data_IF_309182185139
#
_entry.id   IF_309182185139
#
_cell.length_a   1.000
_cell.length_b   1.000
_cell.length_c   1.000
_cell.angle_alpha   90.00
_cell.angle_beta   90.00
_cell.angle_gamma   90.00
#
_symmetry.space_group_name_H-M   'P 1'
#
loop_
_entity.id
_entity.type
_entity.pdbx_description
1 polymer ?
#
# COMPACT_ATOMS: atom_id res chain seq x y z
N UNK A 1 20.68 -7.57 5.90
CA UNK A 1 20.79 -7.08 4.61
C UNK A 1 19.40 -7.07 4.18
N UNK A 2 19.24 -6.03 3.02
CA UNK A 2 17.45 -5.95 2.65
C UNK A 2 17.62 -6.63 1.49
N UNK A 3 15.99 -7.31 1.70
CA UNK A 3 15.82 -8.64 0.10
C UNK A 3 14.96 -7.28 -0.82
N UNK A 4 15.48 -7.93 -2.05
CA UNK A 4 15.00 -7.08 -3.21
C UNK A 4 14.63 -8.40 -4.29
N UNK A 5 13.80 -8.11 -5.10
CA UNK A 5 13.75 -8.72 -6.06
C UNK A 5 12.81 -8.20 -7.42
N UNK A 6 13.63 -8.08 -9.00
CA UNK A 6 13.67 -7.70 -10.37
C UNK A 6 11.78 -8.37 -10.32
N UNK A 7 11.34 -8.05 -10.29
CA UNK A 7 9.76 -8.31 -11.32
C UNK A 7 9.00 -8.10 -12.75
N UNK A 8 8.59 -8.74 -12.82
CA UNK A 8 7.68 -7.67 -14.05
C UNK A 8 6.58 -8.10 -14.06
N UNK A 9 5.22 -6.90 -13.76
CA UNK A 9 3.97 -7.03 -13.93
C UNK A 9 3.19 -6.17 -14.88
N UNK A 10 1.88 -6.72 -14.96
CA UNK A 10 1.09 -5.25 -15.58
C UNK A 10 -0.37 -5.37 -14.89
N UNK A 11 -0.78 -4.07 -15.42
CA UNK A 11 -1.69 -3.17 -14.76
C UNK A 11 -2.64 -4.08 -14.97
N UNK A 12 -3.55 -4.71 -14.38
CA UNK A 12 -4.88 -5.66 -14.55
C UNK A 12 -6.27 -4.61 -15.44
N UNK A 13 -6.12 -3.63 -15.01
CA UNK A 13 -7.25 -2.69 -15.20
C UNK A 13 -7.06 -2.21 -16.30
N UNK A 14 -5.66 -1.87 -17.13
CA UNK A 14 -4.93 -0.91 -18.28
C UNK A 14 -4.34 -2.04 -18.98
N UNK A 15 -5.43 -2.84 -19.40
CA UNK A 15 -4.68 -4.59 -20.55
C UNK A 15 -3.40 -4.18 -21.76
N UNK A 16 -4.14 -3.04 -22.35
CA UNK A 16 -3.50 -2.17 -24.03
C UNK A 16 -1.69 -1.67 -22.76
N UNK A 17 -1.78 -1.80 -21.47
CA UNK A 17 -0.12 -0.75 -21.34
C UNK A 17 0.86 -1.85 -21.48
N UNK A 18 1.60 -1.47 -21.17
CA UNK A 18 2.71 -2.51 -21.74
C UNK A 18 3.52 -3.11 -19.59
N UNK A 19 3.91 -4.33 -20.12
CA UNK A 19 4.41 -5.22 -18.64
C UNK A 19 5.39 -3.97 -18.64
N UNK A 20 5.68 -3.84 -16.90
CA UNK A 20 6.61 -2.71 -16.15
C UNK A 20 7.69 -3.60 -15.59
N UNK A 21 8.41 -3.38 -15.86
CA UNK A 21 10.04 -4.37 -15.18
C UNK A 21 10.28 -3.38 -13.96
N UNK A 22 10.48 -3.58 -12.45
CA UNK A 22 10.50 -2.74 -11.69
C UNK A 22 11.90 -3.98 -10.65
N UNK A 23 12.10 -3.10 -10.04
CA UNK A 23 12.44 -3.59 -8.73
C UNK A 23 11.86 -3.56 -7.32
N UNK A 24 11.61 -4.61 -6.78
CA UNK A 24 10.66 -4.65 -5.44
C UNK A 24 11.48 -4.66 -4.14
N UNK A 25 10.89 -4.07 -2.98
CA UNK A 25 11.81 -4.38 -1.44
C UNK A 25 10.74 -5.52 -1.05
N UNK A 26 11.22 -6.61 -0.86
CA UNK A 26 10.43 -7.67 -0.47
C UNK A 26 10.26 -7.65 0.97
N UNK A 27 11.30 -7.13 2.09
CA UNK A 27 10.97 -6.64 3.81
C UNK A 27 9.73 -6.32 3.77
N UNK A 28 9.49 -5.02 3.04
CA UNK A 28 8.12 -4.47 2.96
C UNK A 28 6.79 -5.44 2.58
N UNK A 29 6.77 -6.44 2.14
CA UNK A 29 5.77 -7.18 1.85
C UNK A 29 5.05 -7.89 3.46
N UNK A 30 6.03 -8.01 4.46
CA UNK A 30 6.16 -8.83 5.78
C UNK A 30 5.83 -7.93 6.82
N UNK A 31 6.36 -6.57 6.52
CA UNK A 31 6.08 -5.39 7.91
C UNK A 31 4.84 -5.08 8.04
N UNK A 32 4.60 -5.11 9.48
CA UNK A 32 3.34 -4.49 10.19
C UNK A 32 3.16 -2.60 9.76
N UNK A 33 4.35 -2.08 9.52
CA UNK A 33 3.92 -0.51 9.16
C UNK A 33 3.49 -0.44 7.64
N UNK A 34 2.98 0.47 7.31
CA UNK A 34 3.02 0.63 5.69
C UNK A 34 4.16 0.90 4.59
N UNK A 35 5.12 1.45 5.24
CA UNK A 35 6.45 1.70 4.66
C UNK A 35 7.80 0.88 5.63
N UNK A 36 9.04 0.86 4.96
CA UNK A 36 9.63 0.53 5.65
C UNK A 36 10.22 1.25 7.32
N UNK A 37 9.98 0.12 7.99
CA UNK A 37 10.38 1.24 9.60
C UNK A 37 11.58 2.39 9.14
N UNK A 38 11.40 3.31 10.09
CA UNK A 38 12.25 4.07 9.82
C UNK A 38 14.10 3.63 10.61
N UNK A 39 13.96 2.68 11.38
CA UNK A 39 15.34 2.33 11.32
C UNK A 39 15.88 1.13 10.47
N UNK A 40 14.82 0.66 9.17
CA UNK A 40 15.52 -0.21 8.54
C UNK A 40 15.79 0.55 7.36
N UNK A 41 15.22 1.78 7.18
CA UNK A 41 15.29 3.12 6.04
C UNK A 41 16.59 3.68 6.60
N UNK A 42 17.26 4.04 7.88
CA UNK A 42 18.39 4.20 7.63
C UNK A 42 19.27 3.00 7.54
N UNK A 43 19.71 1.95 8.18
CA UNK A 43 19.87 1.19 7.47
C UNK A 43 20.37 0.87 6.21
N UNK A 44 19.27 1.02 5.26
CA UNK A 44 19.13 1.29 3.77
C UNK A 44 20.20 2.38 3.35
N UNK A 45 20.20 3.56 4.36
CA UNK A 45 20.84 4.51 3.69
C UNK A 45 21.85 4.45 4.20
N UNK A 46 22.58 4.11 5.00
CA UNK A 46 24.12 3.92 4.90
C UNK A 46 24.53 2.85 4.52
N UNK A 47 23.61 1.64 4.19
CA UNK A 47 24.42 0.75 3.44
C UNK A 47 25.07 1.27 1.68
N UNK A 48 23.58 2.14 1.26
CA UNK A 48 23.72 2.92 -0.11
C UNK A 48 25.19 3.86 0.16
N UNK A 49 25.76 4.49 0.94
CA UNK A 49 26.05 5.03 0.97
C UNK A 49 27.51 4.91 1.24
N UNK A 50 27.83 3.53 1.38
CA UNK A 50 29.52 2.89 0.90
C UNK A 50 29.85 3.03 0.03
N UNK A 51 28.34 2.52 -1.04
CA UNK A 51 28.75 2.62 -2.16
C UNK A 51 29.15 3.89 -3.27
N UNK A 52 28.98 4.83 -2.47
CA UNK A 52 29.38 6.13 -2.82
C UNK A 52 30.35 6.51 -2.02
N UNK A 53 31.20 6.14 -0.96
CA UNK A 53 32.64 7.02 -0.12
C UNK A 53 33.41 7.13 -0.75
N UNK A 54 33.69 6.82 -2.06
CA UNK A 54 34.74 7.50 -2.47
C UNK A 54 34.26 9.40 -3.33
N UNK A 55 33.39 9.71 -3.21
CA UNK A 55 32.66 10.89 -3.99
C UNK A 55 32.69 11.83 -2.61
N UNK A 56 34.10 13.13 -2.73
CA UNK A 56 34.23 13.86 -1.66
C UNK A 56 33.22 14.89 -1.37
N UNK A 57 32.42 15.13 -2.61
CA UNK A 57 31.27 16.20 -2.05
C UNK A 57 30.20 15.33 -1.89
N UNK A 58 29.47 16.33 -0.77
CA UNK A 58 28.45 15.80 -0.09
C UNK A 58 27.44 15.58 -0.97
N UNK A 59 27.26 17.32 -1.40
CA UNK A 59 26.13 17.24 -2.42
C UNK A 59 25.51 16.15 -3.30
N UNK A 60 26.95 15.77 -3.83
CA UNK A 60 27.13 15.21 -5.34
C UNK A 60 26.68 13.91 -5.02
N UNK A 61 27.30 13.07 -3.69
CA UNK A 61 27.19 11.83 -2.90
C UNK A 61 25.26 11.71 -2.71
N UNK A 62 24.41 12.87 -2.00
CA UNK A 62 23.43 12.09 -1.67
C UNK A 62 22.44 12.73 -2.99
N UNK A 63 23.07 13.33 -4.49
CA UNK A 63 22.30 13.22 -6.18
C UNK A 63 22.51 11.92 -6.50
N UNK A 64 23.70 11.45 -6.29
CA UNK A 64 23.66 10.08 -6.53
C UNK A 64 23.00 8.61 -5.84
N UNK A 65 22.79 8.87 -4.65
CA UNK A 65 21.71 8.19 -3.48
C UNK A 65 20.27 8.34 -4.00
N UNK A 66 20.13 9.60 -4.37
CA UNK A 66 18.93 9.63 -5.02
C UNK A 66 18.27 8.65 -6.10
N UNK A 67 19.29 8.80 -6.99
CA UNK A 67 19.42 7.68 -8.26
C UNK A 67 19.49 6.38 -8.10
N UNK A 68 19.58 6.18 -6.88
CA UNK A 68 20.29 4.77 -6.66
C UNK A 68 19.34 3.73 -6.54
N UNK A 69 18.81 2.56 -7.70
CA UNK A 69 18.05 1.55 -7.81
C UNK A 69 17.51 0.85 -6.67
N UNK A 70 18.44 0.49 -6.18
CA UNK A 70 18.11 0.01 -4.28
C UNK A 70 17.21 0.68 -3.38
N UNK A 71 17.57 2.17 -3.16
CA UNK A 71 17.38 3.18 -2.53
C UNK A 71 15.82 3.37 -2.97
N UNK A 72 15.49 3.69 -4.49
CA UNK A 72 14.09 3.89 -4.85
C UNK A 72 13.58 2.22 -4.82
N UNK A 73 13.70 0.96 -4.87
CA UNK A 73 12.67 0.00 -5.10
C UNK A 73 11.32 0.77 -4.75
N UNK A 74 10.65 -0.38 -5.35
CA UNK A 74 9.15 0.08 -5.07
C UNK A 74 8.87 -0.94 -3.59
N UNK A 75 8.47 -0.20 -2.91
CA UNK A 75 7.35 -0.46 -1.42
C UNK A 75 5.98 -1.28 -1.94
N UNK A 76 5.96 -2.24 -1.48
CA UNK A 76 4.91 -3.29 -2.03
C UNK A 76 4.16 -3.72 -0.71
N UNK A 77 2.96 -4.41 -0.67
CA UNK A 77 2.59 -4.88 0.30
C UNK A 77 1.09 -5.85 -0.28
N UNK A 78 0.67 -6.59 0.07
CA UNK A 78 -0.32 -7.69 0.28
C UNK A 78 -1.33 -6.59 0.50
N UNK A 79 -2.67 -6.83 -1.13
CA UNK A 79 -3.61 -6.00 -0.84
C UNK A 79 -5.02 -6.86 -0.56
N UNK A 80 -4.71 -7.87 0.75
CA UNK A 80 -5.76 -8.78 1.43
C UNK A 80 -6.96 -7.73 1.50
N UNK A 81 -6.55 -6.87 2.36
CA UNK A 81 -7.41 -5.71 2.96
C UNK A 81 -7.61 -4.43 2.91
N UNK A 82 -7.72 -4.02 2.40
CA UNK A 82 -8.00 -2.06 1.99
C UNK A 82 -8.65 -1.42 2.81
N UNK A 83 -8.12 -0.08 3.43
CA UNK A 83 -9.01 0.61 3.54
C UNK A 83 -10.15 1.44 2.84
N UNK A 84 -11.14 1.96 3.28
CA UNK A 84 -12.58 2.15 2.30
C UNK A 84 -11.99 3.16 1.71
N UNK A 85 -11.17 4.48 2.21
CA UNK A 85 -10.79 5.39 1.42
C UNK A 85 -9.42 5.06 -0.03
N UNK A 86 -8.85 3.80 0.22
CA UNK A 86 -8.11 3.31 -0.78
C UNK A 86 -8.54 2.35 -1.86
N UNK A 87 -10.24 2.16 -1.70
CA UNK A 87 -10.99 0.95 -2.35
C UNK A 87 -11.30 2.21 -3.52
N UNK A 88 -11.27 3.78 -3.45
CA UNK A 88 -12.14 4.66 -4.70
C UNK A 88 -11.90 4.08 -5.86
N UNK A 89 -12.70 4.33 -7.04
CA UNK A 89 -12.29 3.59 -8.65
C UNK A 89 -12.30 2.36 -8.62
N UNK A 90 -12.10 1.68 -7.81
CA UNK A 90 -11.94 -0.04 -7.93
C UNK A 90 -13.23 -0.68 -7.96
N UNK A 91 -13.68 -1.80 -8.89
CA UNK A 91 -15.13 -2.09 -8.55
C UNK A 91 -14.28 -3.81 -8.07
N UNK A 92 -15.26 -4.73 -7.29
CA UNK A 92 -14.81 -6.13 -7.40
C UNK A 92 -16.56 -6.85 -7.22
N UNK A 93 -16.43 -8.37 -8.10
CA UNK A 93 -17.57 -8.90 -7.54
C UNK A 93 -18.28 -8.93 -6.33
N UNK A 94 -17.56 -9.07 -5.54
CA UNK A 94 -17.88 -9.85 -4.11
C UNK A 94 -16.74 -9.14 -2.90
N UNK A 95 -17.66 -7.96 -2.41
CA UNK A 95 -16.85 -7.24 -1.51
C UNK A 95 -17.56 -7.62 0.30
N UNK A 96 -16.05 -7.70 1.14
CA UNK A 96 -16.83 -8.06 2.46
C UNK A 96 -16.61 -6.88 3.19
N UNK A 97 -17.13 -6.07 4.12
CA UNK A 97 -17.10 -4.92 4.87
C UNK A 97 -17.21 -5.26 5.81
N UNK A 98 -16.10 -5.02 6.83
CA UNK A 98 -16.02 -4.89 8.07
C UNK A 98 -15.66 -3.80 8.90
N UNK A 99 -16.62 -3.01 9.45
CA UNK A 99 -17.05 -1.55 10.18
C UNK A 99 -16.10 -1.63 11.44
N UNK A 100 -15.37 -2.74 12.09
CA UNK A 100 -14.33 -2.36 12.81
C UNK A 100 -15.68 -2.15 14.55
N UNK A 101 -14.66 -1.21 15.13
CA UNK A 101 -15.21 -1.23 16.33
C UNK A 101 -16.18 0.52 16.11
N UNK A 102 -17.03 0.49 16.10
CA UNK A 102 -18.27 1.68 15.93
C UNK A 102 -19.26 1.50 17.41
N UNK A 103 -19.56 2.79 17.94
CA UNK A 103 -20.16 3.46 18.88
C UNK A 103 -21.54 3.78 18.31
N UNK A 104 -22.26 3.92 19.23
CA UNK A 104 -23.55 4.30 18.73
C UNK A 104 -24.01 5.99 18.40
N UNK A 105 -23.13 6.11 19.30
CA UNK A 105 -22.78 8.23 18.82
C UNK A 105 -21.96 8.64 17.73
N UNK A 106 -21.47 7.54 16.87
CA UNK A 106 -20.25 7.21 15.98
C UNK A 106 -20.87 7.20 14.21
N UNK A 107 -22.16 7.29 14.75
CA UNK A 107 -23.21 6.50 13.55
C UNK A 107 -23.53 8.28 13.19
N UNK A 108 -22.73 9.04 12.45
CA UNK A 108 -22.71 10.21 11.90
C UNK A 108 -22.89 10.36 10.00
N UNK A 109 -23.09 11.75 9.51
CA UNK A 109 -23.06 11.74 8.06
C UNK A 109 -21.70 10.70 7.10
N UNK A 110 -20.75 11.26 8.19
CA UNK A 110 -19.22 10.82 7.25
C UNK A 110 -19.15 9.59 7.20
N UNK A 111 -19.96 8.42 8.36
CA UNK A 111 -19.88 6.88 8.79
C UNK A 111 -21.01 6.38 7.72
N UNK A 112 -21.93 7.70 7.41
CA UNK A 112 -22.71 6.72 6.33
C UNK A 112 -22.51 6.85 4.69
N UNK A 113 -21.26 8.14 4.53
CA UNK A 113 -20.68 8.21 3.15
C UNK A 113 -19.84 7.29 3.12
N UNK A 114 -19.03 6.58 4.12
CA UNK A 114 -18.22 5.89 4.27
C UNK A 114 -18.59 5.06 3.87
N UNK A 115 -20.15 4.19 4.71
CA UNK A 115 -20.60 3.37 4.44
C UNK A 115 -21.07 2.72 3.09
N UNK A 116 -21.51 3.79 2.45
CA UNK A 116 -22.01 4.02 1.02
C UNK A 116 -21.06 3.71 -0.18
N UNK A 117 -20.12 4.15 0.16
CA UNK A 117 -18.59 3.89 -0.84
C UNK A 117 -18.33 2.90 -0.71
N UNK A 118 -18.10 2.12 0.36
CA UNK A 118 -17.99 0.61 0.35
C UNK A 118 -18.77 -0.32 -0.21
N UNK A 119 -19.68 -0.29 0.07
CA UNK A 119 -21.18 -1.20 -0.85
C UNK A 119 -21.22 -0.85 -1.67
N UNK A 120 -21.19 0.62 -2.62
CA UNK A 120 -21.08 0.79 -3.97
C UNK A 120 -19.77 0.35 -4.98
N UNK A 121 -19.06 -0.43 -4.06
CA UNK A 121 -17.54 -0.68 -4.54
C UNK A 121 -17.54 -2.77 -5.60
N UNK A 122 -18.85 -2.91 -4.97
CA UNK A 122 -19.38 -4.73 -4.70
C UNK A 122 -19.84 -4.36 -5.96
N UNK A 123 -19.79 -5.27 -7.10
CA UNK A 123 -20.75 -5.35 -8.70
C UNK A 123 -21.76 -6.46 -8.66
N UNK A 124 -21.55 -7.21 -7.51
CA UNK A 124 -22.64 -8.39 -7.08
C UNK A 124 -23.19 -8.79 -6.00
N UNK A 125 -22.05 -8.47 -5.14
CA UNK A 125 -22.66 -9.39 -4.05
C UNK A 125 -21.96 -8.01 -2.74
N UNK A 126 -22.34 -8.17 -1.61
CA UNK A 126 -21.82 -7.63 -0.35
C UNK A 126 -21.93 -8.28 0.92
N UNK A 127 -20.95 -8.69 1.68
CA UNK A 127 -20.89 -9.62 2.68
C UNK A 127 -20.45 -8.63 3.86
N UNK A 128 -21.23 -7.95 4.80
CA UNK A 128 -21.45 -7.36 6.16
C UNK A 128 -20.86 -8.26 7.30
N UNK A 129 -19.96 -7.61 7.68
CA UNK A 129 -19.03 -8.58 8.55
C UNK A 129 -19.22 -7.79 10.06
N UNK A 130 -19.63 -8.72 11.05
CA UNK A 130 -19.58 -7.74 12.71
C UNK A 130 -20.78 -6.36 12.53
N UNK A 131 -21.42 -6.13 11.71
CA UNK A 131 -22.84 -5.39 11.65
C UNK A 131 -22.97 -5.44 12.88
N UNK A 132 -23.95 -4.50 13.60
CA UNK A 132 -25.24 -4.43 14.69
C UNK A 132 -26.54 -5.04 13.74
N UNK A 133 -27.43 -5.57 14.93
CA UNK A 133 -28.36 -6.29 13.87
C UNK A 133 -29.60 -5.41 14.04
N UNK A 134 -29.41 -4.24 14.98
CA UNK A 134 -30.06 -3.47 14.91
C UNK A 134 -30.26 -2.11 13.66
N UNK A 135 -29.21 -2.05 12.39
CA UNK A 135 -29.41 -1.55 11.60
C UNK A 135 -29.97 -2.06 10.66
N UNK A 136 -30.81 -3.26 10.82
CA UNK A 136 -31.74 -4.03 10.31
C UNK A 136 -33.17 -3.85 10.27
N UNK A 137 -33.64 -3.43 11.44
CA UNK A 137 -34.84 -2.71 12.31
C UNK A 137 -35.60 -1.60 11.76
#
# INVERSE_FOLDING_TARGET
>A
GHRFADITFRLIDYPEEKEIDALIMLDTLMADTPALPPEAQNKLLENVMLDYADIPSQSLRMARIRQNQYFNALQVKFAYSLTCHKTQGGQWKHVFVDQGYLKEDMIDREYLRWLYTSLTRATEKVYLVNFMDRLWE
#
